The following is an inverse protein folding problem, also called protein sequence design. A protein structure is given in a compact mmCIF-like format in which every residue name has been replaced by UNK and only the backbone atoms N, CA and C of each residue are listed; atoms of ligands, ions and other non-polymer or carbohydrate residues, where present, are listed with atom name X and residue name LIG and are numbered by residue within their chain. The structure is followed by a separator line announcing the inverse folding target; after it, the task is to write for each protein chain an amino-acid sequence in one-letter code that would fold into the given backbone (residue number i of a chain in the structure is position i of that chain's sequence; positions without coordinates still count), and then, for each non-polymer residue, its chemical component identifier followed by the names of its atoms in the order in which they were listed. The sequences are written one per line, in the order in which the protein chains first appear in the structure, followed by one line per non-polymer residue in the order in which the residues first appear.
data_IF_164465140926
#
_entry.id   IF_164465140926
#
_cell.length_a   1.000
_cell.length_b   1.000
_cell.length_c   1.000
_cell.angle_alpha   90.00
_cell.angle_beta   90.00
_cell.angle_gamma   90.00
#
_symmetry.space_group_name_H-M   'P 1'
#
loop_
_entity.id
_entity.type
_entity.pdbx_description
1 polymer ?
#
# COMPACT_ATOMS: atom_id res chain seq x y z
N UNK A 1 6.99 26.33 10.07
CA UNK A 1 7.58 25.29 9.34
C UNK A 1 8.15 24.53 9.48
N UNK A 2 8.14 23.66 9.74
CA UNK A 2 8.69 22.13 10.22
C UNK A 2 10.38 22.17 9.45
N UNK A 3 11.19 22.59 10.12
CA UNK A 3 12.84 22.44 9.55
C UNK A 3 12.73 20.44 8.61
N UNK A 4 13.41 20.60 7.73
CA UNK A 4 13.32 19.57 6.94
C UNK A 4 14.86 19.00 7.26
N UNK A 5 14.44 17.04 7.73
CA UNK A 5 15.33 16.22 8.01
C UNK A 5 16.12 15.88 6.83
N UNK A 6 17.98 15.55 7.37
CA UNK A 6 18.57 14.99 6.65
C UNK A 6 18.51 13.46 7.01
N UNK A 7 17.84 12.52 6.53
CA UNK A 7 18.10 11.41 6.85
C UNK A 7 19.16 10.46 5.85
N UNK A 8 19.37 8.98 6.28
CA UNK A 8 20.36 7.82 5.70
C UNK A 8 19.31 7.15 5.85
N UNK A 9 19.32 6.45 4.13
CA UNK A 9 18.35 5.17 4.11
C UNK A 9 18.67 4.32 3.54
N UNK A 10 18.50 3.27 3.70
CA UNK A 10 19.37 1.70 3.26
C UNK A 10 17.96 1.29 2.77
N UNK A 11 18.31 0.55 1.46
CA UNK A 11 17.60 -0.36 1.29
C UNK A 11 18.63 -1.47 0.26
N UNK A 12 18.34 -2.52 0.35
CA UNK A 12 19.18 -3.48 -0.93
C UNK A 12 20.53 -3.27 -0.84
N UNK A 13 21.37 -3.17 0.42
CA UNK A 13 22.60 -2.63 0.76
C UNK A 13 22.93 -1.37 -0.01
N UNK A 14 22.36 -0.45 -0.48
CA UNK A 14 22.54 1.23 -0.89
C UNK A 14 21.90 1.85 0.21
N UNK A 15 22.77 3.11 0.36
CA UNK A 15 22.66 3.86 1.16
C UNK A 15 21.70 5.21 0.24
N UNK A 16 20.63 5.83 0.37
CA UNK A 16 20.12 6.97 -0.06
C UNK A 16 20.02 7.81 1.19
N UNK A 17 21.03 9.04 0.73
CA UNK A 17 20.50 9.95 1.50
C UNK A 17 19.59 11.15 0.98
N UNK A 18 18.34 11.09 2.09
CA UNK A 18 17.40 11.71 1.27
C UNK A 18 17.06 13.57 2.95
N UNK A 19 15.90 14.36 1.94
CA UNK A 19 16.02 14.97 2.78
C UNK A 19 14.00 15.21 2.95
N UNK A 20 13.71 15.04 4.11
CA UNK A 20 12.62 14.58 3.82
C UNK A 20 11.58 15.44 5.01
N UNK A 21 10.18 15.56 5.48
CA UNK A 21 9.83 16.02 6.49
C UNK A 21 9.70 15.24 7.51
N UNK A 22 9.88 15.54 9.04
CA UNK A 22 9.76 14.86 9.88
C UNK A 22 8.68 13.55 10.32
N UNK A 23 7.70 14.13 9.62
CA UNK A 23 5.87 13.62 9.86
C UNK A 23 6.06 11.96 8.93
N UNK A 24 6.65 12.07 7.57
CA UNK A 24 7.12 11.05 6.94
C UNK A 24 8.00 10.04 7.19
N UNK A 25 9.37 10.73 8.53
CA UNK A 25 10.33 9.41 8.68
C UNK A 25 9.79 8.47 8.77
N UNK A 26 8.79 8.12 9.71
CA UNK A 26 8.78 6.77 10.01
C UNK A 26 7.83 6.06 8.93
N UNK A 27 7.24 6.57 8.17
CA UNK A 27 6.66 6.05 6.84
C UNK A 27 7.33 5.45 6.10
N UNK A 28 8.90 6.48 5.58
CA UNK A 28 9.70 6.11 4.77
C UNK A 28 10.88 5.20 5.61
N UNK A 29 10.91 4.70 6.66
CA UNK A 29 11.60 3.73 7.35
C UNK A 29 11.03 2.60 7.39
N UNK A 30 9.91 2.17 7.48
CA UNK A 30 8.81 1.06 7.53
C UNK A 30 8.83 0.81 5.74
N UNK A 31 8.81 1.56 4.93
CA UNK A 31 8.45 1.40 3.50
C UNK A 31 10.29 0.60 3.40
N UNK A 32 11.02 0.97 3.43
CA UNK A 32 12.50 0.65 3.49
C UNK A 32 12.91 -0.59 3.96
N UNK A 33 12.54 -0.93 5.12
CA UNK A 33 12.55 -2.33 5.66
C UNK A 33 11.73 -3.32 5.07
N UNK A 34 10.37 -2.91 4.44
CA UNK A 34 9.27 -4.19 3.80
C UNK A 34 9.91 -4.23 2.39
N UNK A 35 10.60 -2.54 1.64
CA UNK A 35 11.44 -3.45 0.13
C UNK A 35 12.72 -4.43 0.43
N UNK A 36 13.78 -3.80 1.70
CA UNK A 36 14.64 -5.01 2.17
C UNK A 36 14.36 -6.47 2.39
N UNK A 37 13.21 -6.40 3.09
CA UNK A 37 12.88 -8.26 3.15
C UNK A 37 12.26 -8.39 1.97
N UNK A 38 11.48 -8.37 1.10
CA UNK A 38 11.12 -8.74 -0.54
C UNK A 38 12.23 -8.80 -1.06
N UNK A 39 13.39 -7.68 -1.60
CA UNK A 39 14.27 -8.46 -1.83
C UNK A 39 15.16 -9.09 -1.78
N UNK A 40 15.21 -9.71 0.28
CA UNK A 40 15.76 -10.91 0.24
C UNK A 40 15.02 -12.17 0.10
N UNK A 41 13.92 -12.01 0.18
CA UNK A 41 13.04 -13.06 -0.64
C UNK A 41 12.90 -13.71 -1.87
N UNK A 42 13.14 -12.57 -2.82
CA UNK A 42 13.47 -13.00 -4.06
C UNK A 42 14.80 -13.30 -4.43
N UNK A 43 15.90 -12.40 -3.91
CA UNK A 43 17.11 -13.15 -3.89
C UNK A 43 17.28 -14.46 -3.85
N UNK A 44 16.61 -15.12 -2.46
CA UNK A 44 16.56 -16.80 -2.07
C UNK A 44 15.85 -17.10 -2.88
N UNK A 45 14.88 -17.39 -3.13
CA UNK A 45 13.50 -18.13 -3.83
C UNK A 45 13.98 -18.01 -5.48
N UNK A 46 14.49 -17.14 -6.12
CA UNK A 46 14.48 -16.59 -7.58
C UNK A 46 16.12 -17.19 -7.94
N UNK A 47 17.10 -17.12 -7.18
CA UNK A 47 18.64 -16.85 -7.75
C UNK A 47 18.87 -15.83 -9.05
N UNK A 48 18.22 -14.35 -8.24
CA UNK A 48 18.02 -13.45 -9.41
C UNK A 48 19.45 -13.10 -9.02
N UNK A 49 20.20 -12.43 -9.46
CA UNK A 49 21.48 -11.90 -9.63
C UNK A 49 21.93 -10.44 -9.48
N UNK A 50 20.49 -10.03 -9.90
CA UNK A 50 20.63 -8.52 -10.69
C UNK A 50 19.82 -7.86 -9.23
N UNK A 51 20.68 -6.95 -8.41
CA UNK A 51 19.47 -5.74 -7.77
C UNK A 51 18.55 -5.35 -8.39
N UNK A 52 18.90 -4.81 -9.37
CA UNK A 52 17.93 -4.03 -10.30
C UNK A 52 16.44 -5.03 -10.66
N UNK A 53 16.61 -5.90 -11.07
CA UNK A 53 15.61 -6.64 -11.19
C UNK A 53 14.49 -7.67 -10.58
N UNK A 54 15.23 -7.59 -8.96
CA UNK A 54 14.61 -7.98 -7.86
C UNK A 54 14.03 -6.41 -7.43
N UNK A 55 14.87 -5.50 -7.15
CA UNK A 55 13.66 -4.29 -7.00
C UNK A 55 12.72 -3.93 -8.01
N UNK A 56 12.55 -4.41 -9.04
CA UNK A 56 11.65 -4.03 -10.17
C UNK A 56 10.34 -5.12 -9.93
N UNK A 57 10.54 -6.29 -9.37
CA UNK A 57 10.16 -7.32 -8.55
C UNK A 57 9.09 -6.31 -7.71
N UNK A 58 9.73 -6.19 -6.88
CA UNK A 58 9.37 -5.78 -5.49
C UNK A 58 8.31 -4.15 -5.73
N UNK A 59 8.85 -3.32 -6.81
CA UNK A 59 8.04 -2.79 -7.33
C UNK A 59 6.65 -2.95 -8.10
N UNK A 60 6.36 -4.26 -8.72
CA UNK A 60 5.69 -4.54 -9.41
C UNK A 60 5.00 -5.13 -8.23
N UNK A 61 5.57 -5.87 -7.18
CA UNK A 61 4.25 -6.44 -6.15
C UNK A 61 3.29 -5.86 -5.12
N UNK A 62 4.22 -4.72 -5.21
CA UNK A 62 3.46 -3.17 -4.62
C UNK A 62 2.67 -2.69 -5.41
N UNK A 63 2.91 -2.47 -6.83
CA UNK A 63 2.03 -1.65 -7.46
C UNK A 63 0.33 -2.51 -7.93
N UNK A 64 0.61 -3.50 -7.80
CA UNK A 64 -0.53 -4.77 -7.88
C UNK A 64 -1.13 -4.88 -6.89
N UNK A 65 -0.66 -4.59 -5.51
CA UNK A 65 -1.14 -4.59 -4.47
C UNK A 65 -2.37 -3.35 -4.02
N UNK A 66 -1.56 -2.01 -4.60
CA UNK A 66 -2.35 -0.76 -4.44
C UNK A 66 -3.81 -1.08 -5.46
N UNK A 67 -3.34 -1.85 -6.73
CA UNK A 67 -4.06 -1.68 -7.56
C UNK A 67 -5.23 -2.53 -7.29
N UNK A 68 -4.91 -3.79 -6.43
CA UNK A 68 -6.15 -5.31 -5.99
C UNK A 68 -7.18 -4.55 -4.72
N UNK A 69 -6.54 -3.67 -4.10
CA UNK A 69 -7.03 -2.54 -2.73
C UNK A 69 -7.92 -1.56 -3.25
N UNK A 70 -7.47 -1.25 -4.22
CA UNK A 70 -8.48 -0.13 -5.04
C UNK A 70 -9.44 -1.03 -5.44
N UNK A 71 -9.28 -1.87 -6.19
CA UNK A 71 -10.46 -2.59 -6.99
C UNK A 71 -10.96 -3.65 -5.66
N UNK A 72 -11.21 -4.40 -4.33
CA UNK A 72 -11.49 -4.27 -3.23
C UNK A 72 -12.16 -3.28 -2.49
N UNK A 73 -11.51 -1.85 -2.15
CA UNK A 73 -12.39 -0.92 -1.92
C UNK A 73 -13.43 -0.64 -2.67
N UNK A 74 -13.57 -0.46 -4.04
CA UNK A 74 -14.59 -0.32 -4.88
C UNK A 74 -15.65 -1.26 -4.92
N UNK A 75 -15.30 -2.56 -4.25
CA UNK A 75 -16.16 -3.48 -4.12
C UNK A 75 -17.18 -3.89 -3.30
N UNK A 76 -16.31 -2.75 -2.01
CA UNK A 76 -16.68 -2.88 -0.61
C UNK A 76 -18.03 -1.76 -0.78
N UNK A 77 -17.35 -0.39 -1.53
CA UNK A 77 -18.53 0.46 -1.67
C UNK A 77 -19.68 0.36 -2.41
N UNK A 78 -19.52 -0.70 -3.32
CA UNK A 78 -20.72 -1.04 -3.97
C UNK A 78 -21.79 -1.88 -3.17
N UNK A 79 -21.00 -2.51 -2.62
CA UNK A 79 -21.76 -3.66 -1.47
C UNK A 79 -22.59 -2.71 -0.66
N UNK A 80 -21.87 -2.08 0.05
CA UNK A 80 -22.22 -0.88 0.64
C UNK A 80 -23.44 -0.30 0.57
N UNK A 81 -23.51 0.33 -0.23
CA UNK A 81 -24.77 0.82 -1.12
C UNK A 81 -25.99 0.16 -1.72
N UNK A 82 -25.29 -1.00 -1.93
CA UNK A 82 -26.61 -2.02 -2.25
C UNK A 82 -27.56 -2.67 -1.44
N UNK A 83 -26.84 -2.37 0.14
CA UNK A 83 -27.05 -3.18 1.15
C UNK A 83 -27.81 -1.84 2.30
N UNK A 84 -27.37 -0.63 1.78
CA UNK A 84 -28.32 0.58 2.11
C UNK A 84 -29.59 0.67 1.33
N UNK A 85 -29.62 0.55 0.17
CA UNK A 85 -30.68 0.57 -0.71
C UNK A 85 -31.44 -0.59 -0.41
N UNK A 86 -31.05 -1.97 -0.05
CA UNK A 86 -32.16 -2.96 0.60
C UNK A 86 -32.79 -2.73 2.16
N UNK A 87 -31.83 -1.88 2.46
CA UNK A 87 -32.12 -1.07 4.31
C UNK A 87 -33.44 -0.10 3.57
N UNK A 88 -33.17 0.75 2.77
CA UNK A 88 -34.26 1.88 2.17
C UNK A 88 -35.32 1.04 1.84
N UNK A 89 -35.36 0.29 1.10
CA UNK A 89 -36.60 -0.62 0.66
C UNK A 89 -37.08 -1.28 1.88
N UNK A 90 -36.70 -1.95 2.50
CA UNK A 90 -37.24 -2.47 3.60
C UNK A 90 -38.52 -1.36 4.95
N UNK A 91 -37.49 -0.34 4.58
CA UNK A 91 -37.82 0.41 5.66
C UNK A 91 -39.46 1.42 4.95
N UNK A 92 -39.22 1.40 3.27
CA UNK A 92 -40.37 2.10 2.64
C UNK A 92 -41.69 0.92 2.91
N UNK A 93 -41.12 0.21 2.99
CA UNK A 93 -41.96 -1.24 3.26
C UNK A 93 -43.03 -1.47 4.56
N UNK A 94 -42.31 -1.38 5.06
CA UNK A 94 -42.45 -1.14 6.56
C UNK A 94 -42.83 0.16 7.35
N UNK A 95 -42.91 1.34 6.10
CA UNK A 95 -43.83 2.44 6.97
C UNK A 95 -44.53 2.58 5.51
N UNK A 96 -44.86 2.04 4.48
CA UNK A 96 -45.67 2.07 2.96
C UNK A 96 -46.93 1.08 3.65
N UNK A 97 -47.41 1.02 4.92
CA UNK A 97 -48.80 0.35 5.40
C UNK A 97 -49.60 1.52 6.06
N UNK A 98 -49.71 2.89 5.44
CA UNK A 98 -50.34 3.77 5.93
C UNK A 98 -51.16 4.07 4.41
#
# INVERSE_FOLDING_TARGET
MGEKLKIKLSIADRVYPLTIDPKQEEGLRKAAKNIDFLAKKFEQNYAVRDKQDVLAMCALQFASRIEQSGIEESEQMQQAADRLGDLEALLAQALGSV
#
